data_IF_454711660669
#
_entry.id   IF_454711660669
#
_cell.length_a   1.000
_cell.length_b   1.000
_cell.length_c   1.000
_cell.angle_alpha   90.00
_cell.angle_beta   90.00
_cell.angle_gamma   90.00
#
_symmetry.space_group_name_H-M   'P 1'
#
loop_
_entity.id
_entity.type
_entity.pdbx_description
1 polymer ?
#
# COMPACT_ATOMS: atom_id res chain seq x y z
N UNK A 1 -0.19 3.68 35.65
CA UNK A 1 -1.23 3.15 34.75
C UNK A 1 -2.45 2.12 35.42
N UNK A 2 -3.22 2.78 35.21
CA UNK A 2 -4.64 2.15 35.69
C UNK A 2 -5.10 0.92 34.94
N UNK A 3 -5.13 0.13 35.71
CA UNK A 3 -5.74 -1.29 35.13
C UNK A 3 -6.36 -1.43 33.83
N UNK A 4 -7.02 -0.19 33.36
CA UNK A 4 -8.15 0.12 32.19
C UNK A 4 -7.04 0.30 31.43
N UNK A 5 -6.09 1.35 31.30
CA UNK A 5 -5.07 1.84 30.56
C UNK A 5 -4.17 0.85 29.87
N UNK A 6 -3.91 -0.76 31.25
CA UNK A 6 -3.33 -2.22 30.87
C UNK A 6 -4.22 -2.47 29.86
N UNK A 7 -5.60 -2.80 29.93
CA UNK A 7 -5.93 -3.43 29.37
C UNK A 7 -6.74 -3.04 27.65
N UNK A 8 -6.81 -1.76 27.60
CA UNK A 8 -6.42 -0.74 26.37
C UNK A 8 -5.35 -1.08 25.67
N UNK A 9 -3.96 -1.14 26.26
CA UNK A 9 -2.72 -0.99 25.57
C UNK A 9 -2.48 -2.86 25.15
N UNK A 10 -3.30 -3.72 25.89
CA UNK A 10 -2.82 -5.15 25.70
C UNK A 10 -3.92 -5.30 24.37
N UNK A 11 -4.64 -5.20 24.32
CA UNK A 11 -5.83 -4.97 23.04
C UNK A 11 -5.50 -4.66 21.81
N UNK A 12 -4.28 -3.32 21.63
CA UNK A 12 -3.66 -2.88 20.71
C UNK A 12 -2.57 -3.69 20.58
N UNK A 13 -2.10 -4.68 20.86
CA UNK A 13 -0.98 -5.87 20.47
C UNK A 13 -1.41 -6.68 19.27
N UNK A 14 -2.59 -7.13 18.71
CA UNK A 14 -3.03 -7.63 18.09
C UNK A 14 -2.82 -6.39 16.46
N UNK A 15 -2.32 -5.39 16.75
CA UNK A 15 -2.24 -4.28 15.50
C UNK A 15 -1.15 -5.02 14.65
N UNK A 16 0.26 -5.78 15.43
CA UNK A 16 1.16 -6.24 14.81
C UNK A 16 1.23 -6.93 13.85
N UNK A 17 0.04 -7.94 14.08
CA UNK A 17 -0.29 -9.36 13.02
C UNK A 17 -0.57 -8.51 11.75
N UNK A 18 -1.36 -7.48 11.84
CA UNK A 18 -1.74 -6.54 10.64
C UNK A 18 -0.15 -6.08 9.50
N UNK A 19 0.90 -5.68 10.11
CA UNK A 19 1.91 -5.31 9.84
C UNK A 19 2.50 -6.62 9.20
N UNK A 20 2.66 -7.80 10.17
CA UNK A 20 3.24 -8.91 9.49
C UNK A 20 2.47 -9.44 8.41
N UNK A 21 1.20 -9.24 8.13
CA UNK A 21 0.34 -9.48 7.40
C UNK A 21 0.50 -9.18 5.66
N UNK A 22 0.26 -7.78 6.33
CA UNK A 22 0.73 -7.05 4.94
C UNK A 22 2.29 -6.83 4.88
N UNK A 23 2.92 -6.57 5.22
CA UNK A 23 4.41 -7.12 4.86
C UNK A 23 4.82 -8.04 4.09
N UNK A 24 4.10 -9.45 4.25
CA UNK A 24 4.04 -10.60 3.46
C UNK A 24 3.84 -11.16 2.37
N UNK A 25 2.40 -10.00 2.32
CA UNK A 25 1.48 -9.79 1.01
C UNK A 25 1.97 -8.91 0.07
N UNK A 26 2.43 -7.64 0.18
CA UNK A 26 2.06 -6.62 -0.24
C UNK A 26 3.61 -6.35 -0.56
N UNK A 27 4.60 -6.68 0.37
CA UNK A 27 6.25 -5.83 0.46
C UNK A 27 7.17 -7.04 0.63
N UNK A 28 6.84 -8.33 0.27
CA UNK A 28 7.90 -9.01 0.09
C UNK A 28 8.62 -10.08 1.31
N UNK A 29 8.31 -9.41 2.54
CA UNK A 29 9.18 -9.78 3.58
C UNK A 29 9.50 -11.44 3.66
N UNK A 30 8.83 -12.03 3.08
CA UNK A 30 8.83 -13.60 2.59
C UNK A 30 10.17 -14.14 1.25
N UNK A 31 10.21 -13.47 0.67
CA UNK A 31 10.51 -13.15 -0.76
C UNK A 31 11.95 -13.11 -1.21
N UNK A 32 13.10 -12.98 0.19
CA UNK A 32 13.96 -12.53 -0.12
C UNK A 32 14.83 -14.41 0.20
N UNK A 33 15.27 -14.67 -0.41
CA UNK A 33 16.00 -16.33 -0.47
C UNK A 33 17.56 -16.04 0.13
N UNK A 34 18.11 -15.22 0.19
CA UNK A 34 19.98 -14.50 0.63
C UNK A 34 20.06 -15.41 2.05
N UNK A 35 21.30 -16.26 1.70
CA UNK A 35 22.08 -16.76 2.51
C UNK A 35 22.49 -16.09 3.72
N UNK A 36 22.92 -15.08 3.43
CA UNK A 36 24.06 -14.04 4.21
C UNK A 36 23.29 -12.84 4.95
N UNK A 37 23.10 -12.81 6.34
CA UNK A 37 22.84 -12.49 7.24
C UNK A 37 22.44 -10.69 6.68
N UNK A 38 23.18 -10.06 6.37
CA UNK A 38 22.93 -8.91 6.16
C UNK A 38 22.15 -8.65 5.08
N UNK A 39 22.20 -9.75 4.16
CA UNK A 39 21.28 -9.59 3.26
C UNK A 39 19.75 -9.80 3.66
N UNK A 40 19.65 -10.85 4.29
CA UNK A 40 17.89 -10.41 5.34
C UNK A 40 17.91 -9.47 5.52
N UNK A 41 18.72 -9.10 6.73
CA UNK A 41 18.42 -8.10 7.81
C UNK A 41 17.98 -6.82 7.06
N UNK A 42 18.79 -6.76 5.58
CA UNK A 42 18.88 -5.60 4.72
C UNK A 42 17.08 -5.43 4.05
N UNK A 43 16.78 -6.89 3.24
CA UNK A 43 15.53 -7.24 3.22
C UNK A 43 14.58 -7.14 4.06
N UNK A 44 14.56 -7.54 5.00
CA UNK A 44 13.26 -7.18 6.39
C UNK A 44 13.21 -6.08 6.55
N UNK A 45 14.17 -5.07 6.71
CA UNK A 45 14.05 -3.84 6.48
C UNK A 45 13.34 -2.79 5.72
N UNK A 46 13.88 -3.48 4.63
CA UNK A 46 13.40 -2.77 3.29
C UNK A 46 11.73 -3.19 3.03
N UNK A 47 11.71 -4.45 3.56
CA UNK A 47 10.02 -4.45 3.18
C UNK A 47 9.44 -3.50 4.39
N UNK A 48 9.75 -3.65 6.05
CA UNK A 48 8.87 -2.86 6.98
C UNK A 48 8.65 -1.41 6.52
N UNK A 49 9.86 -0.75 5.69
CA UNK A 49 10.10 0.61 4.95
C UNK A 49 9.00 0.72 3.94
N UNK A 50 9.27 -0.06 3.29
CA UNK A 50 8.30 -0.14 2.05
C UNK A 50 6.93 -0.13 2.68
N UNK A 51 6.32 -0.88 3.76
CA UNK A 51 4.80 -0.55 4.27
C UNK A 51 4.96 0.36 5.00
N UNK A 52 5.49 0.95 5.91
CA UNK A 52 5.30 2.28 6.50
C UNK A 52 5.18 3.58 5.38
N UNK A 53 5.82 3.52 4.36
CA UNK A 53 5.84 4.70 2.99
C UNK A 53 4.88 4.53 2.25
N UNK A 54 4.09 2.99 2.21
CA UNK A 54 2.65 2.81 1.89
C UNK A 54 1.69 3.94 2.84
N UNK A 55 1.81 3.32 4.28
CA UNK A 55 0.50 3.74 5.10
C UNK A 55 0.64 5.61 5.19
N UNK A 56 1.84 6.20 5.18
CA UNK A 56 2.44 7.49 5.15
C UNK A 56 1.16 7.71 4.07
N UNK A 57 1.44 7.23 2.67
CA UNK A 57 1.40 7.92 1.37
C UNK A 57 -0.63 6.98 1.52
N UNK A 58 -0.93 6.53 2.11
CA UNK A 58 -2.60 6.76 2.07
C UNK A 58 -3.22 7.13 2.96
N UNK A 59 -2.59 8.05 4.48
CA UNK A 59 -2.77 8.74 5.42
C UNK A 59 -3.18 10.25 4.41
N UNK A 60 -1.65 10.69 3.73
CA UNK A 60 -1.73 11.91 3.00
C UNK A 60 -2.94 11.81 1.96
N UNK A 61 -3.20 10.95 1.61
CA UNK A 61 -4.29 10.79 0.61
C UNK A 61 -6.04 10.59 1.00
N UNK A 62 -6.11 10.59 2.19
CA UNK A 62 -6.95 10.41 3.06
C UNK A 62 -7.90 9.13 2.85
N UNK A 63 -6.92 7.88 2.31
CA UNK A 63 -7.19 6.83 1.87
C UNK A 63 -7.75 6.01 3.28
N UNK A 64 -8.11 4.85 2.67
CA UNK A 64 -8.38 3.49 3.91
C UNK A 64 -6.91 2.83 3.68
N UNK A 65 -6.57 2.61 5.14
CA UNK A 65 -5.81 1.61 5.36
C UNK A 65 -5.38 0.34 4.88
N UNK A 66 -5.42 0.12 3.24
CA UNK A 66 -5.57 -1.15 2.35
C UNK A 66 -4.74 -1.56 1.74
N UNK A 67 -3.34 -2.11 1.92
CA UNK A 67 -2.31 -2.36 0.97
C UNK A 67 -2.85 -2.80 -0.10
N UNK A 68 -4.31 -3.60 0.10
CA UNK A 68 -4.53 -3.96 -1.55
C UNK A 68 -5.36 -3.33 -2.49
N UNK A 69 -5.98 -2.17 -1.92
CA UNK A 69 -6.88 -1.25 -2.60
C UNK A 69 -5.38 -0.26 -3.24
N UNK A 70 -4.97 0.10 -2.29
CA UNK A 70 -3.54 0.80 -2.77
C UNK A 70 -2.49 0.04 -4.03
N UNK A 71 -2.39 -1.37 -3.84
CA UNK A 71 -2.12 -2.11 -4.96
C UNK A 71 -2.66 -1.96 -6.36
N UNK A 72 -3.75 -2.23 -6.04
CA UNK A 72 -4.61 -2.19 -7.14
C UNK A 72 -5.05 -0.48 -8.06
N UNK A 73 -5.02 0.22 -6.96
CA UNK A 73 -4.73 1.41 -7.89
C UNK A 73 -3.38 2.06 -8.35
N UNK A 74 -2.29 1.34 -7.96
CA UNK A 74 -0.96 1.76 -8.53
C UNK A 74 -1.13 1.14 -9.53
N UNK A 75 -1.33 0.17 -9.68
CA UNK A 75 -1.49 -1.18 -11.28
C UNK A 75 -2.39 -0.69 -12.16
N UNK A 76 -3.69 -0.29 -11.48
CA UNK A 76 -4.69 0.23 -12.93
C UNK A 76 -4.19 1.87 -13.45
N UNK A 77 -3.36 2.81 -12.54
CA UNK A 77 -2.49 3.82 -12.73
C UNK A 77 -1.56 3.75 -13.83
N UNK A 78 -0.40 2.55 -13.39
CA UNK A 78 0.67 2.24 -14.28
C UNK A 78 0.50 1.40 -15.64
N UNK A 79 -0.94 0.77 -15.34
CA UNK A 79 -0.97 -0.07 -16.70
C UNK A 79 -2.12 0.48 -17.54
N UNK A 80 -2.82 1.65 -17.07
CA UNK A 80 -3.41 2.86 -17.78
C UNK A 80 -2.69 3.46 -18.69
N UNK A 81 -1.43 4.28 -17.92
CA UNK A 81 -0.34 4.97 -18.55
C UNK A 81 0.40 4.03 -19.70
N UNK A 82 0.53 3.10 -19.68
CA UNK A 82 1.35 2.07 -20.46
C UNK A 82 0.55 2.12 -21.55
N UNK A 83 -0.90 1.52 -21.68
CA UNK A 83 -1.75 1.50 -22.86
C UNK A 83 -1.32 2.77 -23.62
N UNK A 84 -2.00 3.57 -22.93
CA UNK A 84 -1.74 4.86 -23.61
C UNK A 84 0.11 5.53 -24.32
N UNK A 85 0.38 5.13 -23.84
CA UNK A 85 2.05 5.61 -24.39
C UNK A 85 2.39 4.29 -25.56
N UNK A 86 1.78 3.03 -25.43
CA UNK A 86 1.55 1.93 -26.48
C UNK A 86 1.26 2.77 -27.79
N UNK A 87 -0.29 2.82 -27.25
CA UNK A 87 -1.25 3.52 -28.53
C UNK A 87 -0.95 4.87 -28.96
N UNK A 88 -0.21 5.28 -28.36
CA UNK A 88 0.52 6.91 -28.81
C UNK A 88 -0.54 7.95 -28.65
N UNK A 89 -1.89 7.30 -27.89
CA UNK A 89 -2.94 8.02 -27.47
C UNK A 89 -2.91 8.70 -26.54
N UNK A 90 -3.40 10.28 -26.66
CA UNK A 90 -3.84 11.18 -25.15
C UNK A 90 -4.97 11.15 -24.81
N UNK A 91 -5.63 10.58 -23.56
CA UNK A 91 -6.73 10.90 -23.14
C UNK A 91 -7.44 12.38 -22.83
N UNK A 92 -8.78 12.76 -23.99
CA UNK A 92 -9.49 13.39 -23.70
C UNK A 92 -9.98 13.62 -22.53
N UNK A 93 -9.15 14.74 -21.52
CA UNK A 93 -9.58 15.31 -20.10
C UNK A 93 -11.03 15.55 -19.92
N UNK A 94 -11.13 16.32 -20.67
CA UNK A 94 -12.96 16.75 -20.96
C UNK A 94 -13.77 16.19 -20.97
N UNK A 95 -13.81 14.97 -22.31
CA UNK A 95 -14.63 13.78 -22.27
C UNK A 95 -14.81 12.87 -20.81
N UNK A 96 -13.71 12.83 -20.25
CA UNK A 96 -13.24 11.51 -18.85
C UNK A 96 -14.28 12.82 -18.01
N UNK A 97 -13.94 13.65 -17.77
CA UNK A 97 -14.19 14.72 -16.47
C UNK A 97 -16.02 14.66 -17.01
N UNK A 98 -16.42 15.04 -17.88
CA UNK A 98 -17.72 15.06 -18.08
C UNK A 98 -18.26 13.56 -17.82
N UNK A 99 -17.92 12.72 -18.36
CA UNK A 99 -18.44 10.78 -17.97
C UNK A 99 -18.34 11.09 -16.38
N UNK A 100 -17.30 11.07 -15.55
CA UNK A 100 -17.29 11.27 -14.11
C UNK A 100 -17.83 11.70 -13.79
N UNK A 101 -18.17 12.85 -14.04
CA UNK A 101 -19.52 13.14 -12.89
C UNK A 101 -20.75 13.32 -13.58
N UNK A 102 -21.07 12.71 -14.76
CA UNK A 102 -22.14 12.01 -15.22
C UNK A 102 -22.55 10.74 -14.35
N UNK A 103 -21.28 9.71 -13.94
CA UNK A 103 -21.55 8.40 -13.70
C UNK A 103 -21.36 8.49 -11.72
N UNK A 104 -20.68 9.42 -10.50
CA UNK A 104 -20.44 9.62 -9.66
C UNK A 104 -21.06 11.08 -9.25
N UNK A 105 -21.25 11.76 -9.88
CA UNK A 105 -22.07 13.34 -9.75
C UNK A 105 -23.22 13.24 -9.38
#
# INVERSE_FOLDING_TARGET
MTGEEVLKTYRTRFQIEFCYRDSKQFTGLMDCQARHKRQLDFAFNASFASLNAAKVFMKDNGMDNSMAKVKSLMFNADYTNLIFDISRCRPNRTLISKIVKELIG
#
